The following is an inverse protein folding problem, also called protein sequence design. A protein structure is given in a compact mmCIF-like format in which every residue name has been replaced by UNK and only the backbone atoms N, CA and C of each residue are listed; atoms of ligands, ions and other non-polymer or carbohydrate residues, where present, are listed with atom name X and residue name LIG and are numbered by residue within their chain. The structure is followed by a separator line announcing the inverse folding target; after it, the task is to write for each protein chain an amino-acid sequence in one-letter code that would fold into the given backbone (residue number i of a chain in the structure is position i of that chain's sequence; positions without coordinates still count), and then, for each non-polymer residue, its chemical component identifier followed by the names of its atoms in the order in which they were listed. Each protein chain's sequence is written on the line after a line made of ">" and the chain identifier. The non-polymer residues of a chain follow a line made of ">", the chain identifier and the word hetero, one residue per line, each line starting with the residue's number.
data_IF_845117105736
#
_entry.id   IF_845117105736
#
_cell.length_a   1.000
_cell.length_b   1.000
_cell.length_c   1.000
_cell.angle_alpha   90.00
_cell.angle_beta   90.00
_cell.angle_gamma   90.00
#
_symmetry.space_group_name_H-M   'P 1'
#
loop_
_entity.id
_entity.type
_entity.pdbx_description
1 polymer ?
#
# COMPACT_ATOMS: atom_id res chain seq x y z
N UNK A 1 -19.73 35.70 47.05
CA UNK A 1 -20.32 35.19 46.13
C UNK A 1 -20.23 34.11 45.18
N UNK A 2 -20.13 32.77 45.50
CA UNK A 2 -19.88 31.76 44.92
C UNK A 2 -20.80 31.52 43.92
N UNK A 3 -20.41 31.27 42.63
CA UNK A 3 -20.94 30.53 41.43
C UNK A 3 -21.52 29.19 41.28
N UNK A 4 -22.66 28.97 41.51
CA UNK A 4 -23.48 28.12 41.71
C UNK A 4 -22.93 26.96 40.65
N UNK A 5 -22.30 25.76 40.18
CA UNK A 5 -21.50 25.08 39.06
C UNK A 5 -23.02 24.36 38.45
N UNK A 6 -23.65 24.70 37.59
CA UNK A 6 -24.85 24.32 36.90
C UNK A 6 -24.59 22.92 36.65
N UNK A 7 -25.03 21.58 37.14
CA UNK A 7 -24.55 20.50 36.96
C UNK A 7 -25.78 20.32 35.28
N UNK A 8 -25.22 20.57 34.44
CA UNK A 8 -25.74 20.43 33.20
C UNK A 8 -25.94 19.18 32.64
N UNK A 9 -27.22 18.37 32.45
CA UNK A 9 -27.38 16.73 31.92
C UNK A 9 -26.79 17.10 30.48
N UNK A 10 -25.91 16.15 30.40
CA UNK A 10 -25.28 15.76 29.00
C UNK A 10 -26.70 15.64 28.33
N UNK A 11 -26.54 16.65 26.88
CA UNK A 11 -27.53 16.16 25.49
C UNK A 11 -27.51 14.83 25.44
N UNK A 12 -28.51 14.53 24.98
CA UNK A 12 -28.75 12.83 24.49
C UNK A 12 -27.69 12.07 23.29
N UNK A 13 -27.47 13.08 22.53
CA UNK A 13 -26.27 12.53 21.97
C UNK A 13 -24.54 12.92 22.50
N UNK A 14 -24.68 13.85 23.27
CA UNK A 14 -23.43 13.89 24.23
C UNK A 14 -23.31 12.13 25.21
N UNK A 15 -24.55 11.82 25.41
CA UNK A 15 -24.47 10.66 26.23
C UNK A 15 -24.65 9.10 25.08
N UNK A 16 -25.06 9.22 24.22
CA UNK A 16 -24.68 7.92 23.43
C UNK A 16 -23.52 8.17 22.76
N UNK A 17 -22.68 8.99 22.67
CA UNK A 17 -21.22 9.27 22.08
C UNK A 17 -20.62 8.60 23.54
N UNK A 18 -20.84 8.93 24.63
CA UNK A 18 -20.18 8.61 25.74
C UNK A 18 -20.25 6.74 26.11
N UNK A 19 -21.78 6.49 26.15
CA UNK A 19 -21.96 5.42 25.83
C UNK A 19 -21.43 4.22 24.87
N UNK A 20 -21.24 4.80 23.63
CA UNK A 20 -20.78 3.26 22.88
C UNK A 20 -18.95 3.86 23.02
N UNK A 21 -18.27 4.79 23.54
CA UNK A 21 -16.81 4.86 23.39
C UNK A 21 -16.54 3.93 25.17
N UNK A 22 -17.24 4.00 25.86
CA UNK A 22 -16.87 3.78 27.19
C UNK A 22 -17.94 3.09 27.90
N UNK A 23 -18.51 2.03 26.87
CA UNK A 23 -19.34 1.29 27.93
C UNK A 23 -19.02 -0.16 28.13
N UNK A 24 -18.95 -0.72 29.32
CA UNK A 24 -18.40 -1.63 30.17
C UNK A 24 -18.67 -3.09 29.56
N UNK A 25 -19.59 -3.04 28.35
CA UNK A 25 -20.41 -3.90 28.10
C UNK A 25 -19.14 -5.00 26.87
N UNK A 26 -17.66 -4.92 27.28
CA UNK A 26 -17.13 -5.83 26.47
C UNK A 26 -17.62 -7.30 27.45
N UNK A 27 -17.41 -8.22 26.42
CA UNK A 27 -17.36 -9.96 26.65
C UNK A 27 -16.36 -9.80 27.69
N UNK A 28 -16.45 -11.05 28.91
CA UNK A 28 -15.20 -11.43 29.59
C UNK A 28 -14.26 -12.08 28.36
N UNK A 29 -13.42 -12.33 29.08
CA UNK A 29 -11.46 -12.78 27.96
C UNK A 29 -12.08 -14.15 27.85
N UNK A 30 -11.55 -14.43 26.71
CA UNK A 30 -12.22 -16.39 26.02
C UNK A 30 -10.93 -16.58 27.11
N UNK A 31 -11.68 -17.71 27.29
CA UNK A 31 -11.07 -19.06 28.34
C UNK A 31 -10.96 -20.02 27.07
N UNK A 32 -10.00 -20.97 27.03
CA UNK A 32 -9.78 -21.64 26.24
C UNK A 32 -9.32 -23.24 27.04
N UNK A 33 -9.68 -24.95 26.46
CA UNK A 33 -9.22 -25.33 26.89
C UNK A 33 -8.00 -25.87 26.81
N UNK A 34 -6.77 -26.99 27.47
CA UNK A 34 -5.80 -26.93 26.92
C UNK A 34 -5.56 -27.53 25.16
N UNK A 35 -6.30 -28.43 24.64
CA UNK A 35 -6.29 -28.97 23.03
C UNK A 35 -6.93 -27.53 22.54
N UNK A 36 -8.02 -27.05 22.75
CA UNK A 36 -7.75 -25.71 22.24
C UNK A 36 -7.13 -24.56 22.06
N UNK A 37 -6.23 -24.20 23.07
CA UNK A 37 -5.27 -23.03 23.05
C UNK A 37 -4.03 -23.74 22.32
N UNK A 38 -4.02 -24.65 22.03
CA UNK A 38 -2.69 -25.96 21.21
C UNK A 38 -3.26 -25.40 19.76
N UNK A 39 -4.42 -25.70 19.51
CA UNK A 39 -4.42 -25.74 17.86
C UNK A 39 -4.19 -24.13 17.83
N UNK A 40 -5.49 -23.57 18.44
CA UNK A 40 -4.96 -21.79 18.38
C UNK A 40 -3.57 -21.12 18.30
N UNK A 41 -2.63 -22.31 19.21
CA UNK A 41 -1.58 -21.32 19.01
C UNK A 41 -0.27 -21.51 17.53
N UNK A 42 -1.15 -23.35 17.52
CA UNK A 42 -0.23 -23.62 16.06
C UNK A 42 -0.76 -22.92 14.93
N UNK A 43 -2.01 -22.36 14.77
CA UNK A 43 -2.68 -21.74 13.46
C UNK A 43 -2.24 -20.64 13.39
N UNK A 44 -2.37 -20.37 14.80
CA UNK A 44 -1.63 -18.35 14.71
C UNK A 44 -0.21 -18.32 14.22
N UNK A 45 1.37 -19.40 14.54
CA UNK A 45 2.16 -19.32 14.26
C UNK A 45 2.65 -20.07 12.89
N UNK A 46 1.53 -20.89 12.18
CA UNK A 46 1.52 -21.05 10.92
C UNK A 46 1.19 -19.67 9.93
N UNK A 47 0.35 -19.05 10.22
CA UNK A 47 -0.34 -18.10 9.76
C UNK A 47 0.92 -16.48 9.91
N UNK A 48 2.02 -16.49 11.07
CA UNK A 48 2.79 -16.22 10.91
C UNK A 48 3.87 -16.28 9.87
N UNK A 49 4.16 -17.21 10.17
CA UNK A 49 4.86 -17.86 9.25
C UNK A 49 4.48 -17.77 7.73
N UNK A 50 3.49 -17.83 7.03
CA UNK A 50 2.74 -17.91 6.44
C UNK A 50 3.20 -16.10 5.69
N UNK A 51 2.14 -15.14 6.38
CA UNK A 51 2.86 -13.85 6.22
C UNK A 51 4.53 -13.14 6.12
N UNK A 52 4.96 -13.87 6.79
CA UNK A 52 6.43 -13.64 6.72
C UNK A 52 7.08 -14.09 5.06
N UNK A 53 6.61 -15.18 4.68
CA UNK A 53 6.76 -15.39 3.50
C UNK A 53 6.34 -14.88 2.28
N UNK A 54 4.90 -14.63 2.78
CA UNK A 54 4.35 -13.14 1.93
C UNK A 54 4.92 -11.80 1.35
N UNK A 55 5.89 -11.41 2.63
CA UNK A 55 6.79 -10.45 2.94
C UNK A 55 7.83 -10.08 2.12
N UNK A 56 8.68 -11.86 2.40
CA UNK A 56 9.78 -12.26 1.61
C UNK A 56 9.32 -11.89 0.12
N UNK A 57 8.76 -12.57 -0.64
CA UNK A 57 8.53 -13.08 -1.54
C UNK A 57 7.96 -11.26 -2.59
N UNK A 58 7.52 -10.61 -1.49
CA UNK A 58 6.92 -9.11 -2.31
C UNK A 58 8.22 -7.59 -2.47
N UNK A 59 9.20 -8.62 -1.11
CA UNK A 59 10.37 -7.60 -1.08
C UNK A 59 11.01 -8.55 -2.24
N UNK A 60 11.62 -9.57 -2.05
CA UNK A 60 12.06 -10.35 -4.00
C UNK A 60 11.54 -9.77 -4.70
N UNK A 61 10.31 -9.59 -5.17
CA UNK A 61 10.26 -9.37 -6.43
C UNK A 61 10.28 -7.78 -6.55
N UNK A 62 10.35 -6.79 -5.63
CA UNK A 62 10.23 -5.29 -5.68
C UNK A 62 12.16 -5.33 -5.76
N UNK A 63 13.13 -5.79 -5.23
CA UNK A 63 14.42 -6.02 -5.57
C UNK A 63 14.77 -6.60 -6.98
N UNK A 64 13.97 -7.34 -7.50
CA UNK A 64 14.15 -7.66 -9.23
C UNK A 64 13.65 -6.67 -10.14
N UNK A 65 12.69 -5.98 -9.44
CA UNK A 65 11.89 -4.93 -10.57
C UNK A 65 13.01 -4.07 -10.41
N UNK A 66 13.64 -3.15 -9.38
CA UNK A 66 14.79 -2.59 -8.86
C UNK A 66 15.95 -2.82 -9.62
N UNK A 67 16.25 -4.10 -9.63
CA UNK A 67 18.13 -4.33 -10.15
C UNK A 67 17.41 -4.52 -11.84
N UNK A 68 16.40 -5.05 -12.66
CA UNK A 68 16.45 -4.69 -13.66
C UNK A 68 15.97 -3.16 -14.34
N UNK A 69 15.41 -2.23 -13.46
CA UNK A 69 15.56 -0.72 -13.55
C UNK A 69 17.04 -0.54 -13.68
N UNK A 70 17.54 -0.49 -13.00
CA UNK A 70 18.84 -0.11 -12.66
C UNK A 70 20.06 -0.57 -13.56
N UNK A 71 19.75 -2.10 -14.14
CA UNK A 71 20.36 -2.30 -15.38
C UNK A 71 20.14 -1.75 -16.51
N UNK A 72 18.71 -1.86 -16.74
CA UNK A 72 18.36 -0.58 -17.77
C UNK A 72 18.62 0.67 -18.23
N UNK A 73 18.78 1.16 -16.70
CA UNK A 73 19.23 2.80 -16.88
C UNK A 73 20.60 2.82 -17.10
N UNK A 74 22.09 1.84 -16.39
CA UNK A 74 23.36 1.75 -16.72
C UNK A 74 23.39 1.46 -18.52
N UNK A 75 22.52 0.48 -19.42
CA UNK A 75 22.30 0.59 -20.41
C UNK A 75 22.47 1.95 -21.19
N UNK A 76 21.66 2.37 -20.53
CA UNK A 76 20.94 3.55 -21.60
C UNK A 76 21.85 5.04 -21.34
N UNK A 77 22.40 4.86 -20.29
CA UNK A 77 23.94 5.82 -19.61
C UNK A 77 25.18 5.74 -20.97
N UNK A 78 25.25 4.67 -21.23
CA UNK A 78 26.19 3.85 -21.74
C UNK A 78 25.91 4.03 -24.04
N UNK A 79 24.50 4.22 -23.62
CA UNK A 79 23.87 3.89 -25.10
C UNK A 79 23.96 5.68 -25.97
N UNK A 80 24.17 5.39 -27.14
CA UNK A 80 24.28 6.40 -27.84
C UNK A 80 22.63 6.93 -28.86
N UNK A 81 22.49 8.32 -29.25
CA UNK A 81 21.06 8.52 -29.55
C UNK A 81 20.70 7.38 -30.44
N UNK A 82 21.44 6.90 -31.43
CA UNK A 82 20.76 5.48 -32.27
C UNK A 82 20.52 4.34 -31.52
N UNK A 83 20.60 4.02 -29.99
CA UNK A 83 20.31 3.07 -29.64
C UNK A 83 21.76 2.36 -29.53
N UNK A 84 22.88 2.67 -30.31
CA UNK A 84 24.26 1.93 -30.17
C UNK A 84 24.93 1.92 -28.93
N UNK A 85 26.09 1.19 -28.33
CA UNK A 85 27.06 1.42 -27.15
C UNK A 85 27.95 2.20 -27.67
N UNK A 86 28.21 3.71 -27.38
CA UNK A 86 29.35 4.46 -28.20
C UNK A 86 30.33 4.49 -27.19
N UNK A 87 31.40 4.81 -27.84
CA UNK A 87 32.41 6.02 -26.70
C UNK A 87 31.92 6.38 -25.57
N UNK A 88 32.44 6.46 -24.18
CA UNK A 88 31.80 7.56 -23.56
C UNK A 88 32.07 9.62 -23.88
N UNK A 89 32.91 9.17 -24.71
CA UNK A 89 33.92 10.32 -24.77
C UNK A 89 32.71 11.05 -26.16
N UNK A 90 31.64 10.40 -26.71
CA UNK A 90 30.99 10.68 -27.56
C UNK A 90 29.54 11.85 -27.27
N UNK A 91 29.27 12.72 -27.81
CA UNK A 91 29.24 14.15 -27.32
C UNK A 91 27.00 13.87 -26.68
N UNK A 92 26.44 12.73 -27.44
CA UNK A 92 25.20 12.63 -27.57
C UNK A 92 25.02 11.35 -26.49
N UNK A 93 26.34 10.36 -25.90
CA UNK A 93 25.97 9.26 -25.10
C UNK A 93 25.45 9.72 -23.78
N UNK A 94 24.44 8.61 -23.37
CA UNK A 94 23.66 9.02 -21.95
C UNK A 94 22.20 10.65 -22.19
N UNK A 95 22.46 10.98 -23.54
CA UNK A 95 21.25 12.20 -23.41
C UNK A 95 19.86 11.13 -22.63
N UNK A 96 19.57 9.94 -23.35
CA UNK A 96 18.47 9.35 -22.79
C UNK A 96 18.43 9.16 -21.57
N UNK A 97 19.34 8.51 -20.84
CA UNK A 97 19.18 8.47 -19.29
C UNK A 97 19.20 9.53 -18.45
N UNK A 98 19.73 10.87 -19.17
CA UNK A 98 19.16 12.31 -18.78
C UNK A 98 18.03 12.75 -18.71
N UNK A 99 17.40 12.05 -19.77
CA UNK A 99 15.85 12.70 -20.16
C UNK A 99 14.90 11.85 -19.10
N UNK A 100 15.56 10.38 -18.92
CA UNK A 100 14.34 9.56 -18.25
C UNK A 100 14.98 10.01 -16.72
N UNK A 101 15.50 10.40 -16.08
CA UNK A 101 15.59 11.01 -14.65
C UNK A 101 14.96 12.55 -14.58
N UNK A 102 14.50 12.84 -15.76
CA UNK A 102 13.60 14.27 -15.25
C UNK A 102 12.32 13.90 -14.85
N UNK A 103 11.83 14.92 -13.31
CA UNK A 103 10.48 14.20 -12.49
C UNK A 103 9.50 15.13 -13.11
N UNK A 104 9.52 15.63 -13.87
CA UNK A 104 8.37 16.51 -13.86
C UNK A 104 6.99 16.00 -14.32
N UNK A 105 6.07 16.39 -13.54
CA UNK A 105 4.81 15.74 -13.26
C UNK A 105 4.13 14.75 -12.48
N UNK A 106 5.78 14.24 -11.83
CA UNK A 106 5.69 12.79 -11.10
C UNK A 106 4.82 12.76 -9.70
N UNK A 107 5.31 14.35 -9.44
CA UNK A 107 4.39 14.51 -7.91
C UNK A 107 2.53 14.78 -8.32
N UNK A 108 1.85 14.99 -9.43
CA UNK A 108 0.67 15.33 -9.80
C UNK A 108 -0.42 14.20 -9.30
N UNK A 109 0.01 13.00 -9.49
CA UNK A 109 -0.06 11.70 -8.19
C UNK A 109 -0.12 10.86 -9.69
N UNK A 110 -1.05 9.37 -9.46
CA UNK A 110 -1.68 9.22 -10.78
C UNK A 110 -3.11 8.87 -11.42
N UNK A 111 -3.40 9.10 -12.37
CA UNK A 111 -4.98 9.10 -12.96
C UNK A 111 -5.91 8.40 -11.65
N UNK A 112 -6.85 8.44 -11.72
CA UNK A 112 -7.79 7.93 -10.61
C UNK A 112 -8.79 7.07 -11.27
N UNK A 113 -8.26 7.32 -12.46
CA UNK A 113 -8.96 5.67 -13.13
C UNK A 113 -8.14 4.47 -13.17
N UNK A 114 -7.26 4.26 -13.35
CA UNK A 114 -6.19 3.78 -13.11
C UNK A 114 -6.17 2.90 -11.16
N UNK A 115 -6.46 3.64 -10.66
CA UNK A 115 -6.31 3.83 -9.25
C UNK A 115 -8.03 3.13 -8.48
N UNK A 116 -8.09 1.87 -9.53
CA UNK A 116 -9.52 0.40 -8.90
C UNK A 116 -8.48 0.13 -7.82
N UNK A 117 -9.13 -0.45 -6.82
CA UNK A 117 -9.18 -1.06 -6.38
C UNK A 117 -9.42 -2.84 -6.82
N UNK A 118 -8.88 -3.81 -6.26
CA UNK A 118 -8.99 -4.86 -6.97
C UNK A 118 -10.67 -5.43 -6.06
N UNK A 119 -11.34 -6.06 -6.49
CA UNK A 119 -12.85 -6.83 -6.29
C UNK A 119 -13.12 -7.83 -6.32
N UNK A 120 -13.95 -8.75 -5.40
CA UNK A 120 -14.24 -10.24 -5.15
C UNK A 120 -14.80 -10.79 -6.33
N UNK A 121 -15.36 -9.86 -7.05
CA UNK A 121 -16.32 -10.26 -8.39
C UNK A 121 -16.49 -9.43 -9.49
N UNK A 122 -15.97 -10.01 -10.72
CA UNK A 122 -15.58 -9.05 -11.90
C UNK A 122 -17.33 -8.13 -11.64
N UNK A 123 -17.38 -6.67 -12.68
CA UNK A 123 -18.56 -6.08 -12.93
C UNK A 123 -18.99 -6.92 -14.30
N UNK A 124 -20.62 -6.68 -14.53
CA UNK A 124 -20.85 -6.84 -15.49
C UNK A 124 -20.45 -6.92 -16.86
N UNK A 125 -19.98 -5.35 -16.99
CA UNK A 125 -19.28 -5.13 -18.09
C UNK A 125 -17.92 -4.78 -17.48
N UNK A 126 -16.94 -5.98 -17.28
CA UNK A 126 -16.12 -5.52 -16.63
C UNK A 126 -14.43 -5.11 -17.15
N UNK A 127 -14.77 -5.12 -18.10
CA UNK A 127 -13.58 -3.90 -19.59
C UNK A 127 -14.64 -2.99 -20.22
N UNK A 128 -14.04 -2.04 -20.86
CA UNK A 128 -14.54 -0.89 -21.70
C UNK A 128 -14.11 -1.30 -23.22
N UNK A 129 -14.40 -2.21 -23.97
CA UNK A 129 -13.89 -2.20 -25.00
C UNK A 129 -13.96 -0.90 -25.98
N UNK A 130 -15.04 -0.01 -25.64
CA UNK A 130 -15.35 1.36 -26.76
C UNK A 130 -15.12 2.33 -26.24
N UNK A 131 -13.78 2.19 -25.31
CA UNK A 131 -13.05 3.28 -24.91
C UNK A 131 -12.39 4.41 -26.25
N UNK A 132 -13.11 5.84 -26.08
CA UNK A 132 -12.55 6.76 -27.14
C UNK A 132 -11.55 7.06 -26.32
N UNK A 133 -10.31 8.17 -27.59
CA UNK A 133 -9.37 9.51 -26.74
C UNK A 133 -10.36 10.51 -26.82
#
# INVERSE_FOLDING_TARGET
>A
MARSRRNGRLTSSAAQIRYHLMHPQVPRPLRFSRLRALRHWTIHRAWMLFKRKQRREQELELERQYNAMRAACETLRLMDERGMPGPETAKNVGRLFRTSMIKEGTWDGVPIEYARPQVDTPSRDGWSHDWKR
#
